data_IF_493328449467
#
_entry.id   IF_493328449467
#
_cell.length_a   1.000
_cell.length_b   1.000
_cell.length_c   1.000
_cell.angle_alpha   90.00
_cell.angle_beta   90.00
_cell.angle_gamma   90.00
#
_symmetry.space_group_name_H-M   'P 1'
#
loop_
_entity.id
_entity.type
_entity.pdbx_description
1 polymer ?
#
# COMPACT_ATOMS: atom_id res chain seq x y z
N UNK A 1 3.16 -2.26 7.77
CA UNK A 1 2.01 -1.59 8.04
C UNK A 1 1.39 -2.29 9.47
N UNK A 2 1.61 -4.15 9.20
CA UNK A 2 0.46 -4.42 10.50
C UNK A 2 1.15 -4.53 12.00
N UNK A 3 2.34 -4.53 12.16
CA UNK A 3 2.31 -3.89 13.48
C UNK A 3 1.79 -2.89 14.14
N UNK A 4 2.21 -1.72 13.35
CA UNK A 4 1.80 -0.20 13.58
C UNK A 4 0.61 -0.51 13.91
N UNK A 5 -0.22 -1.02 12.86
CA UNK A 5 -1.83 -0.82 12.96
C UNK A 5 -2.40 -1.62 14.36
N UNK A 6 -1.64 -2.81 14.54
CA UNK A 6 -2.04 -3.21 15.87
C UNK A 6 -1.52 -2.61 17.35
N UNK A 7 -0.63 -2.28 17.33
CA UNK A 7 -0.24 -0.87 18.52
C UNK A 7 -0.93 0.08 18.54
N UNK A 8 -1.45 0.77 17.30
CA UNK A 8 -2.58 1.72 17.50
C UNK A 8 -3.79 1.51 18.20
N UNK A 9 -4.18 0.53 17.34
CA UNK A 9 -5.42 -0.06 18.09
C UNK A 9 -5.07 -0.76 19.18
N UNK A 10 -4.26 -1.54 19.53
CA UNK A 10 -4.37 -1.41 21.03
C UNK A 10 -4.24 -0.41 21.96
N UNK A 11 -3.86 0.75 21.55
CA UNK A 11 -4.15 2.07 22.38
C UNK A 11 -5.61 2.42 22.47
N UNK A 12 -6.11 2.12 21.81
CA UNK A 12 -7.64 2.59 21.51
C UNK A 12 -7.61 3.32 20.35
N UNK A 13 -6.61 4.04 19.67
CA UNK A 13 -6.89 4.49 18.35
C UNK A 13 -7.42 4.25 17.04
N UNK A 14 -8.21 4.95 16.76
CA UNK A 14 -8.40 4.65 15.39
C UNK A 14 -7.83 4.35 14.02
N UNK A 15 -7.48 3.47 13.36
CA UNK A 15 -6.21 3.34 12.28
C UNK A 15 -7.10 1.83 11.62
N UNK A 16 -6.31 2.83 9.92
CA UNK A 16 -6.82 1.77 8.96
C UNK A 16 -5.64 1.14 7.93
N UNK A 17 -5.99 0.13 7.71
CA UNK A 17 -4.51 -0.66 6.74
C UNK A 17 -4.85 0.04 5.31
N UNK A 18 -3.50 0.86 4.92
CA UNK A 18 -3.88 1.36 3.73
C UNK A 18 -2.96 0.12 2.32
N UNK A 19 -3.66 -0.64 1.56
CA UNK A 19 -2.98 -0.66 0.47
C UNK A 19 -2.68 -0.01 -1.08
N UNK A 20 -1.47 0.22 -1.71
CA UNK A 20 -1.57 0.63 -2.89
C UNK A 20 -0.53 0.74 -3.64
N UNK A 21 0.17 0.86 -4.14
CA UNK A 21 1.46 1.65 -4.81
C UNK A 21 2.32 2.92 -4.57
N UNK A 22 3.84 2.65 -4.56
CA UNK A 22 4.76 3.41 -4.37
C UNK A 22 5.76 3.51 -5.32
N UNK A 23 5.56 4.87 -5.71
CA UNK A 23 6.61 5.08 -7.08
C UNK A 23 7.87 4.86 -6.88
N UNK A 24 8.70 4.25 -6.64
CA UNK A 24 10.29 4.35 -6.54
C UNK A 24 11.12 4.66 -7.73
N UNK A 25 11.93 5.25 -7.62
CA UNK A 25 12.78 5.78 -8.66
C UNK A 25 13.93 5.31 -8.39
N UNK A 26 14.56 4.09 -8.81
CA UNK A 26 15.80 3.80 -9.57
C UNK A 26 16.60 4.35 -9.54
N UNK A 27 18.39 3.42 -8.82
CA UNK A 27 19.13 4.48 -9.24
C UNK A 27 19.74 4.68 -10.53
N UNK A 28 20.50 5.54 -11.09
CA UNK A 28 21.08 5.62 -12.67
C UNK A 28 21.31 4.66 -13.23
N UNK A 29 20.84 3.84 -13.95
CA UNK A 29 20.88 2.56 -15.19
C UNK A 29 20.73 1.73 -14.60
N UNK A 30 19.35 1.21 -13.30
CA UNK A 30 18.39 0.16 -13.26
C UNK A 30 17.84 0.62 -13.30
N UNK A 31 16.87 -0.51 -13.93
CA UNK A 31 15.50 -0.61 -14.64
C UNK A 31 14.43 -0.41 -13.44
N UNK A 32 13.32 1.00 -13.91
CA UNK A 32 12.13 0.62 -12.70
C UNK A 32 11.63 -0.20 -12.43
N UNK A 33 11.24 -0.72 -11.31
CA UNK A 33 10.66 -1.75 -10.96
C UNK A 33 9.07 -2.01 -11.21
N UNK A 34 9.24 -2.76 -12.11
CA UNK A 34 7.64 -3.05 -12.90
C UNK A 34 6.93 -3.95 -12.39
N UNK A 35 5.91 -4.18 -11.76
CA UNK A 35 4.92 -5.26 -10.54
C UNK A 35 4.72 -5.12 -9.42
N UNK A 36 4.79 -6.15 -9.09
CA UNK A 36 4.61 -6.84 -7.38
C UNK A 36 5.65 -6.27 -6.14
N UNK A 37 6.46 -5.42 -6.86
CA UNK A 37 7.47 -4.89 -6.25
C UNK A 37 7.40 -3.44 -5.84
N UNK A 38 6.58 -3.21 -6.47
CA UNK A 38 5.31 -1.77 -6.31
C UNK A 38 4.41 -1.59 -5.64
N UNK A 39 3.77 -2.62 -5.33
CA UNK A 39 2.56 -2.54 -4.33
C UNK A 39 3.27 -2.65 -2.62
N UNK A 40 2.28 -1.48 -2.05
CA UNK A 40 2.95 -1.03 -0.48
C UNK A 40 2.43 -1.06 0.44
N UNK A 41 2.02 -1.03 1.47
CA UNK A 41 1.25 -0.73 2.55
C UNK A 41 1.97 -0.07 3.73
N UNK A 42 1.18 1.34 4.36
CA UNK A 42 1.01 2.03 5.16
C UNK A 42 -0.68 2.21 5.97
N UNK A 43 -0.06 2.96 6.92
CA UNK A 43 -1.21 2.78 8.29
C UNK A 43 -1.51 4.66 7.70
N UNK A 44 -3.21 4.73 8.16
CA UNK A 44 -3.98 5.78 8.38
C UNK A 44 -4.84 5.79 9.51
N UNK A 45 -4.34 7.03 10.18
CA UNK A 45 -4.67 7.49 11.39
C UNK A 45 -5.67 8.49 11.87
N UNK A 46 -7.23 8.21 12.70
CA UNK A 46 -7.72 9.60 12.49
C UNK A 46 -6.98 9.94 14.03
N UNK A 47 -7.06 11.36 13.45
CA UNK A 47 -6.43 12.43 14.40
C UNK A 47 -7.69 13.75 14.93
N UNK A 48 -9.00 13.27 15.14
CA UNK A 48 -10.13 14.02 14.75
C UNK A 48 -10.62 14.34 13.92
N UNK A 49 -11.90 15.19 14.47
CA UNK A 49 -13.11 15.70 13.12
C UNK A 49 -12.04 16.50 12.29
N UNK A 50 -11.08 17.62 13.17
CA UNK A 50 -10.54 19.00 12.36
C UNK A 50 -9.32 17.88 11.89
N UNK A 51 -8.93 17.31 12.13
CA UNK A 51 -7.42 16.90 11.32
C UNK A 51 -7.49 15.70 9.99
N UNK A 52 -8.46 14.85 10.48
CA UNK A 52 -9.47 13.91 9.75
C UNK A 52 -8.29 12.76 10.56
N UNK A 53 -8.25 11.72 8.48
CA UNK A 53 -7.05 10.74 8.45
C UNK A 53 -6.08 11.10 8.04
N UNK A 54 -4.75 10.70 8.56
CA UNK A 54 -2.96 10.92 8.51
C UNK A 54 -2.58 9.98 8.42
N UNK A 55 -2.16 9.87 6.61
CA UNK A 55 -0.86 8.60 6.48
C UNK A 55 0.13 9.04 7.43
N UNK A 56 0.95 7.55 7.21
CA UNK A 56 2.11 7.50 7.98
C UNK A 56 2.95 6.11 7.38
N UNK A 57 3.65 6.01 7.22
CA UNK A 57 4.52 5.19 6.23
C UNK A 57 5.79 4.29 7.26
N UNK A 58 5.56 3.41 7.75
CA UNK A 58 6.51 3.17 8.69
C UNK A 58 7.50 1.97 8.62
N UNK A 59 7.51 1.45 7.38
CA UNK A 59 8.40 0.80 6.50
C UNK A 59 9.43 2.44 5.98
N UNK A 60 8.84 3.05 5.36
CA UNK A 60 10.22 3.98 5.42
C UNK A 60 10.73 5.20 6.18
N UNK A 61 9.89 4.95 7.17
CA UNK A 61 9.70 6.26 8.27
C UNK A 61 9.55 7.66 8.13
N UNK A 62 8.37 7.85 6.94
CA UNK A 62 8.07 9.14 6.64
C UNK A 62 6.21 9.47 6.52
N UNK A 63 5.95 10.29 6.34
CA UNK A 63 4.67 10.48 5.87
C UNK A 63 4.42 10.30 4.08
N UNK A 64 3.59 9.64 3.76
CA UNK A 64 3.10 9.43 2.43
C UNK A 64 2.78 10.66 1.66
N UNK A 65 3.55 10.82 0.55
CA UNK A 65 3.37 12.12 -0.50
C UNK A 65 2.91 11.60 -1.88
N UNK A 66 2.66 12.12 -2.93
CA UNK A 66 2.17 11.66 -3.88
C UNK A 66 2.77 10.40 -4.86
N UNK A 67 3.69 10.25 -4.32
CA UNK A 67 4.59 8.59 -4.65
C UNK A 67 3.54 7.51 -4.46
N UNK A 68 2.49 7.50 -3.25
CA UNK A 68 1.72 6.66 -2.61
C UNK A 68 0.88 6.83 -3.24
N UNK A 69 0.12 6.19 -4.03
CA UNK A 69 -0.85 5.92 -4.36
C UNK A 69 -1.68 4.80 -4.17
N UNK A 70 -3.19 5.47 -2.90
CA UNK A 70 -3.81 4.38 -2.84
C UNK A 70 -5.00 4.29 -3.43
N UNK A 71 -4.88 2.80 -3.74
CA UNK A 71 -6.25 1.48 -4.27
C UNK A 71 -7.06 1.46 -3.00
N UNK A 72 -6.45 1.01 -1.96
CA UNK A 72 -7.91 0.72 -1.39
C UNK A 72 -7.38 0.46 0.57
N UNK A 73 -8.50 0.83 1.25
CA UNK A 73 -8.42 0.67 2.61
C UNK A 73 -9.20 -0.22 3.63
N UNK A 74 -8.95 -0.24 4.32
CA UNK A 74 -9.78 -1.50 5.28
C UNK A 74 -9.10 -1.82 6.20
N UNK A 75 -9.74 -2.93 7.12
CA UNK A 75 -8.93 -3.25 8.33
C UNK A 75 -7.60 -3.87 9.00
N UNK A 76 -7.58 -4.51 7.75
CA UNK A 76 -6.76 -5.34 7.51
C UNK A 76 -6.08 -5.59 5.45
N UNK A 77 -4.94 -6.12 5.72
CA UNK A 77 -4.48 -6.88 4.39
C UNK A 77 -5.43 -7.82 3.78
N UNK A 78 -6.28 -8.36 4.46
CA UNK A 78 -7.85 -9.56 4.20
C UNK A 78 -8.77 -8.91 3.77
N UNK A 79 -8.70 -7.91 4.15
CA UNK A 79 -9.94 -6.63 3.44
C UNK A 79 -9.53 -5.87 2.18
N UNK A 80 -8.58 -5.87 2.01
CA UNK A 80 -7.24 -4.92 0.95
C UNK A 80 -6.64 -5.50 -0.15
N UNK A 81 -6.22 -6.74 0.15
CA UNK A 81 -5.29 -7.36 -0.91
C UNK A 81 -5.53 -6.75 -2.54
N UNK A 82 -4.16 -6.61 -2.96
CA UNK A 82 -5.09 -6.04 -4.06
C UNK A 82 -4.83 -7.17 -5.34
N UNK A 83 -4.16 -8.28 -4.84
CA UNK A 83 -4.75 -9.84 -5.67
C UNK A 83 -5.11 -11.12 -4.79
N UNK A 84 -5.75 -11.33 -4.95
CA UNK A 84 -7.08 -12.78 -4.18
C UNK A 84 -6.99 -13.31 -5.09
N UNK A 85 -6.20 -14.50 -5.31
CA UNK A 85 -7.41 -15.90 -6.04
C UNK A 85 -7.58 -17.00 -5.41
N UNK A 86 -8.53 -17.58 -6.01
CA UNK A 86 -9.17 -18.53 -4.89
C UNK A 86 -8.66 -20.00 -6.54
N UNK A 87 -8.01 -21.38 -5.77
CA UNK A 87 -7.85 -22.19 -7.00
C UNK A 87 -8.44 -23.32 -6.55
N UNK A 88 -9.57 -24.06 -7.24
CA UNK A 88 -10.45 -25.01 -7.33
C UNK A 88 -9.84 -26.24 -8.24
N UNK A 89 -9.23 -26.81 -8.13
CA UNK A 89 -8.96 -27.75 -9.16
C UNK A 89 -7.64 -28.51 -8.90
N UNK A 90 -7.72 -29.43 -9.78
CA UNK A 90 -5.87 -30.15 -10.11
C UNK A 90 -5.34 -29.80 -11.29
N UNK A 91 -4.20 -29.02 -11.30
CA UNK A 91 -4.14 -28.64 -12.84
C UNK A 91 -2.77 -27.67 -12.81
N UNK A 92 -2.07 -27.38 -13.73
CA UNK A 92 -0.85 -26.12 -13.46
C UNK A 92 -1.62 -25.05 -14.08
N UNK A 93 -1.58 -23.49 -12.65
CA UNK A 93 -2.14 -22.43 -12.93
C UNK A 93 -1.34 -21.55 -12.65
N UNK A 94 -0.50 -20.78 -13.90
CA UNK A 94 0.15 -19.65 -13.73
C UNK A 94 -0.82 -18.01 -13.67
N UNK A 95 -0.65 -17.35 -12.95
CA UNK A 95 -1.34 -16.06 -12.57
C UNK A 95 0.18 -14.80 -13.19
N UNK A 96 -0.25 -14.00 -14.18
CA UNK A 96 0.89 -13.22 -14.42
C UNK A 96 0.25 -12.10 -14.15
N UNK A 97 1.06 -10.54 -13.45
CA UNK A 97 0.45 -9.46 -13.10
C UNK A 97 1.25 -8.56 -13.31
N UNK A 98 1.23 -7.56 -13.82
CA UNK A 98 2.15 -6.39 -13.83
C UNK A 98 1.43 -4.82 -14.34
N UNK A 99 2.15 -3.93 -12.92
CA UNK A 99 1.78 -2.98 -13.16
C UNK A 99 2.85 -1.71 -12.83
N UNK A 100 2.90 -1.03 -13.60
CA UNK A 100 3.05 0.80 -13.77
C UNK A 100 2.99 1.80 -13.05
N UNK A 101 3.86 2.64 -12.32
CA UNK A 101 3.32 3.96 -11.62
C UNK A 101 4.14 4.61 -12.15
N UNK A 102 3.51 5.29 -13.53
CA UNK A 102 4.26 7.16 -13.86
C UNK A 102 3.84 8.29 -13.20
N UNK A 103 4.76 9.21 -13.25
CA UNK A 103 4.36 10.29 -12.82
C UNK A 103 3.62 11.09 -14.27
N UNK A 104 2.92 11.99 -14.02
CA UNK A 104 1.99 12.51 -15.25
C UNK A 104 2.98 13.52 -15.54
N UNK A 105 3.46 14.21 -16.47
CA UNK A 105 3.48 15.93 -16.77
C UNK A 105 2.62 16.34 -16.46
N UNK A 106 3.19 17.31 -16.27
CA UNK A 106 2.29 18.74 -16.05
C UNK A 106 2.44 19.53 -17.05
N UNK A 107 1.05 19.59 -17.77
CA UNK A 107 0.50 20.34 -19.26
C UNK A 107 0.74 21.97 -18.83
#
# INVERSE_FOLDING_TARGET
AHLLLACLRSLGVPARYVSGYLETAPPPGMARLIGADASHAWVSVFCGDEAGWIDVDPTNNLMPNERHITVAWGRDYSDVSPLRGVTLGAGDQRLSVAVDVMPMDAG
#
